data_IF_546677140115
#
_entry.id   IF_546677140115
#
_cell.length_a   1.000
_cell.length_b   1.000
_cell.length_c   1.000
_cell.angle_alpha   90.00
_cell.angle_beta   90.00
_cell.angle_gamma   90.00
#
_symmetry.space_group_name_H-M   'P 1'
#
loop_
_entity.id
_entity.type
_entity.pdbx_description
1 polymer ?
#
# COMPACT_ATOMS: atom_id res chain seq x y z
N UNK A 1 14.94 -12.12 -0.08
CA UNK A 1 14.79 -11.14 -0.83
C UNK A 1 14.00 -10.12 -0.36
N UNK A 2 14.57 -8.51 -0.56
CA UNK A 2 13.61 -7.23 -0.28
C UNK A 2 13.35 -6.87 -1.79
N UNK A 3 11.99 -6.61 -1.50
CA UNK A 3 11.79 -5.74 -2.92
C UNK A 3 11.27 -4.15 -2.17
N UNK A 4 12.35 -3.51 -2.76
CA UNK A 4 12.25 -1.98 -2.61
C UNK A 4 12.14 -1.23 -3.95
N UNK A 5 10.89 -1.11 -4.72
CA UNK A 5 10.70 -0.87 -5.85
C UNK A 5 10.26 0.92 -6.20
N UNK A 6 10.16 1.18 -7.15
CA UNK A 6 9.81 2.48 -7.01
C UNK A 6 8.51 2.63 -7.08
N UNK A 7 7.23 3.74 -6.53
CA UNK A 7 5.67 3.70 -6.26
C UNK A 7 5.27 4.34 -7.28
N UNK A 8 5.50 3.49 -8.28
CA UNK A 8 4.62 4.25 -9.69
C UNK A 8 4.43 3.01 -10.70
N UNK A 9 4.02 3.12 -11.57
CA UNK A 9 3.21 1.86 -12.59
C UNK A 9 4.21 0.92 -12.53
N UNK A 10 5.46 1.13 -13.50
CA UNK A 10 6.76 0.33 -13.83
C UNK A 10 7.26 -0.30 -12.77
N UNK A 11 7.43 0.23 -11.22
CA UNK A 11 7.29 -0.08 -10.19
C UNK A 11 6.89 -1.52 -9.78
N UNK A 12 6.07 -1.15 -9.63
CA UNK A 12 4.39 -2.51 -9.35
C UNK A 12 4.35 -3.33 -10.10
N UNK A 13 4.40 -3.10 -11.73
CA UNK A 13 4.36 -4.52 -12.57
C UNK A 13 6.16 -5.15 -12.76
N UNK A 14 6.99 -4.67 -11.93
CA UNK A 14 7.99 -4.99 -11.82
C UNK A 14 8.22 -6.20 -10.65
N UNK A 15 7.42 -5.76 -9.57
CA UNK A 15 7.01 -6.37 -8.10
C UNK A 15 5.98 -7.31 -8.82
N UNK A 16 4.90 -7.76 -9.27
CA UNK A 16 4.13 -8.61 -9.57
C UNK A 16 4.67 -9.70 -10.62
N UNK A 17 6.02 -9.28 -11.33
CA UNK A 17 6.67 -10.38 -12.15
C UNK A 17 7.19 -10.96 -11.16
N UNK A 18 8.26 -10.49 -9.98
CA UNK A 18 9.20 -10.99 -9.41
C UNK A 18 8.41 -12.00 -8.48
N UNK A 19 7.08 -10.97 -8.18
CA UNK A 19 6.61 -12.33 -6.79
C UNK A 19 5.91 -14.02 -7.55
N UNK A 20 5.08 -13.43 -8.88
CA UNK A 20 4.82 -14.80 -9.47
C UNK A 20 6.13 -15.71 -9.51
N UNK A 21 6.97 -15.72 -9.23
CA UNK A 21 8.30 -16.19 -9.63
C UNK A 21 9.06 -16.69 -8.28
N UNK A 22 9.17 -15.31 -7.35
CA UNK A 22 9.85 -16.02 -5.99
C UNK A 22 8.81 -15.16 -5.38
N UNK A 23 8.03 -16.22 -4.08
CA UNK A 23 6.29 -15.87 -3.56
C UNK A 23 6.88 -15.35 -2.12
N UNK A 24 7.86 -15.37 -2.14
CA UNK A 24 8.25 -15.45 -0.21
C UNK A 24 9.10 -14.38 -0.58
N UNK A 25 9.32 -12.94 -0.97
CA UNK A 25 10.13 -12.07 -1.03
C UNK A 25 9.61 -11.35 0.09
N UNK A 26 10.61 -10.37 0.88
CA UNK A 26 9.98 -9.20 1.66
C UNK A 26 9.42 -8.20 0.75
N UNK A 27 8.28 -7.17 1.07
CA UNK A 27 8.10 -5.85 0.71
C UNK A 27 8.00 -4.95 1.34
N UNK A 28 8.26 -4.15 0.57
CA UNK A 28 8.72 -2.50 0.96
C UNK A 28 8.04 -2.07 0.35
N UNK A 29 7.61 -0.86 0.97
CA UNK A 29 6.50 0.20 0.33
C UNK A 29 7.09 1.54 0.76
N UNK A 30 7.01 2.63 -0.22
CA UNK A 30 7.15 4.33 0.08
C UNK A 30 6.06 4.97 -0.30
N UNK A 31 5.88 5.71 0.43
CA UNK A 31 5.09 7.29 -0.65
C UNK A 31 5.46 7.32 -1.96
N UNK A 32 4.65 7.85 -2.77
CA UNK A 32 5.07 8.87 -3.87
C UNK A 32 5.74 9.62 -3.74
N UNK A 33 4.76 10.37 -2.59
CA UNK A 33 5.37 11.70 -2.44
C UNK A 33 6.89 11.63 -1.39
N UNK A 34 7.15 10.62 -1.14
CA UNK A 34 8.72 10.55 -0.34
C UNK A 34 9.83 10.09 -1.08
N UNK A 35 9.48 10.32 -2.40
CA UNK A 35 10.17 9.41 -3.96
C UNK A 35 10.47 10.43 -4.83
N UNK A 36 9.71 11.44 -4.74
CA UNK A 36 9.49 12.30 -5.97
C UNK A 36 10.75 13.36 -5.87
N UNK A 37 11.42 13.58 -7.10
CA UNK A 37 12.61 14.83 -7.25
C UNK A 37 11.59 16.13 -7.55
N UNK A 38 11.21 16.42 -6.80
CA UNK A 38 10.01 18.22 -7.35
C UNK A 38 11.03 18.98 -8.45
N UNK A 39 12.20 19.04 -8.34
CA UNK A 39 13.20 19.24 -9.41
C UNK A 39 12.71 18.86 -11.00
N UNK A 40 12.92 17.64 -10.99
CA UNK A 40 12.88 17.14 -12.07
C UNK A 40 11.59 16.17 -12.43
N UNK A 41 10.84 16.40 -11.76
CA UNK A 41 8.94 15.47 -11.48
C UNK A 41 9.40 14.13 -11.65
N UNK A 42 10.44 13.48 -11.12
CA UNK A 42 10.62 12.22 -11.51
C UNK A 42 10.42 11.40 -10.20
N UNK A 43 10.21 10.34 -9.95
CA UNK A 43 9.72 9.29 -8.97
C UNK A 43 10.54 8.22 -9.05
N UNK A 44 11.06 7.55 -7.84
CA UNK A 44 12.15 6.77 -8.18
C UNK A 44 12.47 6.88 -6.08
N UNK A 45 13.14 5.11 -5.80
CA UNK A 45 13.31 4.91 -4.14
C UNK A 45 14.90 6.31 -4.07
N UNK A 46 15.71 6.25 -5.25
CA UNK A 46 16.73 6.89 -4.86
C UNK A 46 16.50 8.37 -4.83
N UNK A 47 14.98 8.91 -5.07
CA UNK A 47 14.80 10.24 -4.70
C UNK A 47 14.44 10.30 -3.15
N UNK A 48 14.20 9.29 -2.12
CA UNK A 48 14.32 9.09 -0.99
C UNK A 48 15.37 9.47 0.03
N UNK A 49 14.38 10.26 0.92
CA UNK A 49 15.43 10.81 2.31
C UNK A 49 16.00 9.31 2.78
N UNK A 50 16.96 9.26 3.32
CA UNK A 50 17.76 8.47 4.31
C UNK A 50 16.86 8.02 5.14
N UNK A 51 16.23 8.83 5.51
CA UNK A 51 15.26 8.84 7.34
C UNK A 51 13.83 8.01 6.62
N UNK A 52 13.29 8.58 4.98
CA UNK A 52 12.41 7.70 4.63
C UNK A 52 12.45 6.66 4.69
N UNK A 53 13.37 6.32 3.57
CA UNK A 53 14.01 4.83 2.90
C UNK A 53 14.48 3.58 4.22
N UNK A 54 14.91 3.97 5.34
CA UNK A 54 14.94 3.21 6.81
C UNK A 54 13.95 3.14 7.21
N UNK A 55 12.95 4.40 7.33
CA UNK A 55 11.31 3.70 7.96
C UNK A 55 10.80 3.08 7.56
N UNK A 56 10.83 2.89 5.75
CA UNK A 56 10.08 1.97 4.94
C UNK A 56 10.65 0.61 4.99
N UNK A 57 11.95 0.02 5.45
CA UNK A 57 12.58 -0.92 5.24
C UNK A 57 12.39 -1.29 7.19
N UNK A 58 11.73 -0.67 7.59
CA UNK A 58 11.46 -1.02 9.02
C UNK A 58 9.97 -1.90 9.46
N UNK A 59 9.07 -1.51 8.30
CA UNK A 59 7.90 -1.92 7.88
C UNK A 59 7.61 -3.06 6.56
N UNK A 60 8.45 -3.85 6.37
CA UNK A 60 8.90 -5.23 5.43
C UNK A 60 7.75 -6.09 5.74
N UNK A 61 6.94 -6.46 4.61
CA UNK A 61 5.88 -7.46 4.68
C UNK A 61 5.97 -8.27 3.82
N UNK A 62 5.23 -9.52 4.50
CA UNK A 62 5.60 -10.67 3.73
C UNK A 62 3.73 -10.66 3.18
N UNK A 63 3.52 -10.84 1.75
CA UNK A 63 2.58 -12.02 1.32
C UNK A 63 2.40 -13.26 1.18
N UNK A 64 1.58 -13.64 2.47
CA UNK A 64 0.84 -14.90 2.30
C UNK A 64 0.74 -15.45 1.02
N UNK A 65 1.22 -16.91 1.02
CA UNK A 65 0.38 -17.51 -0.41
C UNK A 65 -1.19 -17.85 0.11
N UNK A 66 -1.67 -17.74 1.26
CA UNK A 66 -3.42 -17.67 1.43
C UNK A 66 -4.16 -16.24 0.85
N UNK A 67 -4.55 -15.85 0.21
CA UNK A 67 -4.92 -14.63 -0.87
C UNK A 67 -6.36 -14.65 0.24
N UNK A 68 -6.80 -13.65 0.28
CA UNK A 68 -7.93 -13.23 1.13
C UNK A 68 -9.30 -13.08 0.85
N UNK A 69 -10.64 -12.77 0.88
CA UNK A 69 -11.16 -13.11 0.28
C UNK A 69 -12.25 -11.41 -0.17
N UNK A 70 -11.40 -10.39 0.26
CA UNK A 70 -12.19 -8.94 -0.05
C UNK A 70 -12.40 -9.06 -1.59
N UNK A 71 -13.70 -8.50 -1.49
CA UNK A 71 -14.04 -7.88 -3.18
C UNK A 71 -14.03 -6.23 -3.52
N UNK A 72 -14.25 -5.98 -4.65
CA UNK A 72 -14.40 -4.34 -4.83
C UNK A 72 -15.95 -3.99 -4.38
N UNK A 73 -16.65 -4.98 -3.93
CA UNK A 73 -17.91 -4.32 -3.38
C UNK A 73 -17.26 -4.04 -1.99
N UNK A 74 -16.78 -4.82 -1.08
CA UNK A 74 -16.10 -4.73 -0.11
C UNK A 74 -15.42 -2.91 0.15
N UNK A 75 -15.02 -3.05 -0.58
CA UNK A 75 -14.10 -1.55 -0.69
C UNK A 75 -15.08 -0.38 -0.82
N UNK A 76 -15.99 -0.63 -1.55
CA UNK A 76 -17.37 0.24 -1.72
C UNK A 76 -17.82 0.64 0.01
N UNK A 77 -18.43 -0.38 0.13
CA UNK A 77 -18.90 -1.27 1.49
C UNK A 77 -18.13 0.20 2.51
N UNK A 78 -16.48 0.11 2.58
CA UNK A 78 -15.69 0.42 3.74
C UNK A 78 -15.94 1.72 3.43
N UNK A 79 -16.14 2.22 2.11
CA UNK A 79 -16.07 4.00 1.46
C UNK A 79 -14.59 4.41 1.07
N UNK A 80 -14.25 3.33 0.89
CA UNK A 80 -13.06 3.55 0.52
C UNK A 80 -12.54 3.58 -1.41
N UNK A 81 -13.81 3.27 -2.01
CA UNK A 81 -14.07 3.76 -3.28
C UNK A 81 -15.54 4.21 -3.09
N UNK A 82 -15.69 5.15 -4.26
CA UNK A 82 -16.86 5.77 -4.95
C UNK A 82 -17.48 7.00 -4.19
N UNK A 83 -16.86 7.60 -2.66
CA UNK A 83 -17.22 9.16 -2.41
C UNK A 83 -16.01 9.71 -2.52
N UNK A 84 -16.71 11.33 -2.22
CA UNK A 84 -15.32 12.11 -2.07
C UNK A 84 -14.74 11.80 -1.18
N UNK A 85 -15.06 11.44 -0.02
CA UNK A 85 -13.94 10.69 1.25
C UNK A 85 -12.92 9.82 1.12
N UNK A 86 -13.61 8.93 0.12
CA UNK A 86 -12.72 7.85 -0.64
C UNK A 86 -11.20 7.58 -0.64
N UNK A 87 -11.09 8.95 -1.00
CA UNK A 87 -8.95 9.02 -1.40
C UNK A 87 -8.26 9.74 -0.21
N UNK A 88 -9.28 10.14 0.82
CA UNK A 88 -8.51 10.30 1.94
C UNK A 88 -8.37 9.23 2.93
N UNK A 89 -9.73 8.16 2.61
CA UNK A 89 -10.11 7.01 4.16
C UNK A 89 -8.64 6.19 3.04
N UNK A 90 -8.17 6.25 1.57
CA UNK A 90 -7.59 5.19 1.20
C UNK A 90 -5.76 5.32 1.67
N UNK A 91 -5.90 6.95 1.98
CA UNK A 91 -4.49 7.49 2.54
C UNK A 91 -4.07 7.19 4.14
N UNK A 92 -5.04 7.01 4.20
CA UNK A 92 -5.27 6.84 6.35
C UNK A 92 -5.17 5.51 6.35
N UNK A 93 -5.96 4.41 5.59
CA UNK A 93 -5.21 2.96 5.58
C UNK A 93 -4.46 2.65 5.06
N UNK A 94 -3.80 3.29 3.88
CA UNK A 94 -2.37 2.64 3.04
C UNK A 94 -1.24 3.19 4.40
N UNK A 95 -1.33 4.41 4.77
CA UNK A 95 -0.66 4.72 5.78
C UNK A 95 -0.55 3.86 7.34
N UNK A 96 -1.15 3.38 7.51
CA UNK A 96 -1.23 2.47 9.33
C UNK A 96 -1.15 0.72 8.72
N UNK A 97 -1.18 0.60 6.88
CA UNK A 97 -0.75 -0.45 6.60
C UNK A 97 0.60 -0.67 6.29
N UNK A 98 1.22 0.45 6.22
CA UNK A 98 2.50 0.84 5.20
C UNK A 98 2.48 -0.16 4.23
N UNK A 99 1.43 0.67 3.04
CA UNK A 99 1.64 -0.25 2.06
C UNK A 99 1.82 0.74 0.30
N UNK A 100 2.27 1.61 1.08
CA UNK A 100 2.10 3.01 0.20
C UNK A 100 0.85 3.68 -0.29
N UNK A 101 0.65 3.89 -1.31
CA UNK A 101 -0.56 4.99 -1.68
C UNK A 101 -1.04 3.92 -3.01
N UNK A 102 -1.52 2.81 -3.22
CA UNK A 102 -2.15 2.10 -4.47
C UNK A 102 -3.33 2.72 -4.93
N UNK A 103 -3.81 2.48 -5.97
CA UNK A 103 -5.06 2.82 -6.68
C UNK A 103 -5.93 1.78 -6.34
N UNK A 104 -7.02 1.59 -6.17
CA UNK A 104 -8.11 0.92 -6.12
C UNK A 104 -7.94 -0.54 -6.22
N UNK A 105 -7.62 -1.06 -7.57
CA UNK A 105 -7.51 -2.26 -8.44
C UNK A 105 -5.96 -2.87 -7.19
N UNK A 106 -5.06 -1.61 -6.82
CA UNK A 106 -3.83 -2.72 -6.40
C UNK A 106 -4.28 -2.58 -4.93
N UNK A 107 -4.78 -1.77 -4.10
CA UNK A 107 -5.24 -2.05 -2.51
C UNK A 107 -6.04 -2.96 -2.90
N UNK A 108 -7.09 -3.42 -3.78
CA UNK A 108 -7.40 -4.56 -3.14
C UNK A 108 -6.80 -5.79 -3.47
N UNK A 109 -5.38 -5.83 -4.40
CA UNK A 109 -4.98 -7.22 -4.46
C UNK A 109 -3.67 -7.26 -3.24
N UNK A 110 -3.28 -6.05 -2.47
CA UNK A 110 -2.34 -5.91 -1.30
C UNK A 110 -3.00 -6.57 -0.03
N UNK A 111 -4.44 -6.06 0.22
CA UNK A 111 -5.28 -6.46 1.28
C UNK A 111 -5.29 -7.90 1.40
N UNK A 112 -5.71 -8.19 -0.15
CA UNK A 112 -5.74 -9.77 -0.52
C UNK A 112 -4.44 -10.62 0.08
N UNK A 113 -3.78 -10.15 -0.32
CA UNK A 113 -2.06 -10.72 0.09
C UNK A 113 -2.03 -10.96 0.89
N UNK A 114 -2.29 -9.76 2.10
CA UNK A 114 -1.80 -9.45 3.56
C UNK A 114 -2.83 -10.77 4.68
N UNK A 115 -4.31 -11.09 2.86
CA UNK A 115 -4.88 -11.89 4.42
C UNK A 115 -5.86 -10.90 5.04
N UNK A 116 -6.18 -10.10 5.13
CA UNK A 116 -6.72 -8.93 5.77
C UNK A 116 -8.29 -9.46 5.67
N UNK A 117 -9.18 -9.49 6.87
CA UNK A 117 -10.81 -9.02 6.38
C UNK A 117 -11.57 -8.26 6.24
N UNK A 118 -12.89 -8.59 6.08
CA UNK A 118 -13.50 -7.03 6.18
C UNK A 118 -13.28 -6.60 7.26
N UNK A 119 -13.51 -6.95 8.79
CA UNK A 119 -13.61 -6.93 10.32
C UNK A 119 -12.25 -5.93 10.39
N UNK A 120 -10.65 -6.28 10.06
CA UNK A 120 -9.85 -5.56 10.26
C UNK A 120 -9.83 -4.43 9.60
N UNK A 121 -10.18 -4.12 8.28
CA UNK A 121 -10.32 -2.68 7.81
C UNK A 121 -11.34 -1.42 8.42
N UNK A 122 -12.68 -2.66 9.17
CA UNK A 122 -13.40 -1.45 9.74
C UNK A 122 -12.95 -1.15 11.17
N UNK A 123 -12.14 -1.90 11.86
CA UNK A 123 -11.46 -1.22 13.17
C UNK A 123 -10.36 -0.74 12.68
N UNK A 124 -9.65 -0.64 11.75
CA UNK A 124 -8.66 0.87 11.33
C UNK A 124 -9.07 1.78 11.09
N UNK A 125 -10.15 2.04 10.14
CA UNK A 125 -11.19 2.94 9.51
C UNK A 125 -11.79 3.64 10.65
N UNK A 126 -12.65 3.13 11.84
CA UNK A 126 -13.11 3.31 13.30
C UNK A 126 -11.89 4.09 14.00
N UNK A 127 -10.67 3.27 13.84
CA UNK A 127 -9.72 4.42 14.20
C UNK A 127 -9.28 6.16 14.17
N UNK A 128 -9.69 6.29 12.45
CA UNK A 128 -9.72 7.57 11.65
C UNK A 128 -10.53 8.40 12.33
N UNK A 129 -12.12 7.99 12.25
CA UNK A 129 -12.92 8.92 13.31
C UNK A 129 -12.84 9.11 14.43
N UNK A 130 -12.23 8.05 15.27
CA UNK A 130 -12.05 8.71 16.88
C UNK A 130 -10.60 9.71 16.58
N UNK A 131 -9.62 9.84 15.64
CA UNK A 131 -8.41 10.34 15.45
C UNK A 131 -8.83 11.67 15.22
N UNK A 132 -10.05 12.05 14.60
CA UNK A 132 -10.75 13.38 13.72
C UNK A 132 -11.57 14.15 14.69
N UNK A 133 -12.10 13.53 15.37
CA UNK A 133 -12.77 14.07 16.90
C UNK A 133 -11.40 14.59 17.84
#
# INVERSE_FOLDING_TARGET
IILFLDPDYPGERIRNIILNRVPDCYNVFIKKSKAIDERKHKVGVEHASLADIKEALEHCITFSGNKGNLTIGDLYSLGLLGTIESSKKRKYLCSRLNIGSPNGKTLLKRLNFMNLEYSDLEVILNEENRDSE
#
